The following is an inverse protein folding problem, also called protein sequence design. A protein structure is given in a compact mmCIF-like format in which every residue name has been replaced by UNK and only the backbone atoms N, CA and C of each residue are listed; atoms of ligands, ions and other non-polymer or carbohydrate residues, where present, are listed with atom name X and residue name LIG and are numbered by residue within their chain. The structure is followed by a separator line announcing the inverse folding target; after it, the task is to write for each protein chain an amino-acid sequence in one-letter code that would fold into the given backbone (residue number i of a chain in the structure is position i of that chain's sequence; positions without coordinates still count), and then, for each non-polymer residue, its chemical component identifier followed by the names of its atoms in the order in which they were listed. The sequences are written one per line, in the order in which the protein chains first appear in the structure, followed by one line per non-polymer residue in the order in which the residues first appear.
data_IF_697151579755
#
_entry.id   IF_697151579755
#
_cell.length_a   1.000
_cell.length_b   1.000
_cell.length_c   1.000
_cell.angle_alpha   90.00
_cell.angle_beta   90.00
_cell.angle_gamma   90.00
#
_symmetry.space_group_name_H-M   'P 1'
#
loop_
_entity.id
_entity.type
_entity.pdbx_description
1 polymer ?
#
# COMPACT_ATOMS: atom_id res chain seq x y z
N UNK A 1 12.34 2.24 -4.77
CA UNK A 1 12.16 1.16 -4.18
C UNK A 1 13.76 1.20 -4.05
N UNK A 2 14.32 0.46 -2.39
CA UNK A 2 15.55 0.13 -1.86
C UNK A 2 15.39 -1.27 -2.96
N UNK A 3 16.89 -0.31 -3.58
CA UNK A 3 17.24 -1.90 -4.56
C UNK A 3 18.43 -3.01 -3.47
N UNK A 4 17.53 -4.24 -3.44
CA UNK A 4 18.26 -5.24 -2.76
C UNK A 4 18.59 -6.30 -3.79
N UNK A 5 19.68 -6.86 -3.38
CA UNK A 5 20.44 -8.33 -4.54
C UNK A 5 19.77 -9.43 -3.72
N UNK A 6 18.99 -10.21 -4.64
CA UNK A 6 18.78 -11.64 -4.22
C UNK A 6 19.34 -12.58 -5.42
N UNK A 7 19.96 -13.88 -4.60
CA UNK A 7 20.83 -14.68 -5.38
C UNK A 7 20.07 -16.06 -4.76
N UNK A 8 20.51 -17.23 -5.63
CA UNK A 8 20.27 -18.30 -5.39
C UNK A 8 18.97 -18.69 -6.45
N UNK A 9 19.12 -19.48 -6.54
CA UNK A 9 17.77 -20.35 -7.73
C UNK A 9 16.22 -20.38 -7.24
N UNK A 10 16.22 -20.35 -6.17
CA UNK A 10 15.03 -20.58 -5.52
C UNK A 10 14.47 -19.00 -5.54
N UNK A 11 15.66 -18.11 -4.24
CA UNK A 11 14.53 -16.93 -4.21
C UNK A 11 14.25 -15.88 -5.51
N UNK A 12 15.02 -16.60 -6.63
CA UNK A 12 14.87 -15.83 -8.10
C UNK A 12 13.89 -16.46 -8.77
N UNK A 13 13.78 -17.89 -9.07
CA UNK A 13 12.33 -18.47 -9.07
C UNK A 13 10.86 -17.97 -8.30
N UNK A 14 11.44 -17.44 -7.31
CA UNK A 14 10.20 -17.15 -6.68
C UNK A 14 9.59 -15.46 -6.81
N UNK A 15 10.93 -14.75 -6.78
CA UNK A 15 10.78 -13.49 -7.26
C UNK A 15 10.00 -13.44 -8.82
N UNK A 16 10.38 -13.97 -9.52
CA UNK A 16 9.82 -14.02 -11.21
C UNK A 16 8.69 -14.70 -11.02
N UNK A 17 7.98 -15.56 -10.30
CA UNK A 17 6.83 -16.29 -10.71
C UNK A 17 5.63 -15.47 -9.55
N UNK A 18 6.21 -14.61 -8.82
CA UNK A 18 5.33 -13.74 -7.29
C UNK A 18 5.06 -12.45 -7.94
N UNK A 19 6.31 -12.01 -8.33
CA UNK A 19 6.79 -10.53 -8.35
C UNK A 19 7.20 -9.86 -9.37
N UNK A 20 7.25 -10.33 -10.67
CA UNK A 20 8.08 -10.24 -12.09
C UNK A 20 8.59 -8.76 -11.73
N UNK A 21 7.86 -7.70 -11.36
CA UNK A 21 7.51 -6.27 -11.43
C UNK A 21 8.25 -5.61 -10.79
N UNK A 22 8.92 -6.05 -10.09
CA UNK A 22 10.09 -5.65 -8.99
C UNK A 22 11.21 -6.25 -9.30
N UNK A 23 11.73 -7.37 -10.18
CA UNK A 23 12.82 -7.47 -10.57
C UNK A 23 13.33 -6.73 -11.71
N UNK A 24 14.44 -6.44 -11.46
CA UNK A 24 15.32 -5.57 -12.39
C UNK A 24 16.32 -6.62 -13.23
N UNK A 25 17.59 -6.13 -13.33
CA UNK A 25 18.65 -7.23 -14.16
C UNK A 25 18.60 -8.58 -13.42
N UNK A 26 18.86 -9.54 -13.83
CA UNK A 26 19.07 -10.89 -13.64
C UNK A 26 20.42 -10.75 -14.03
N UNK A 27 21.64 -11.91 -13.54
CA UNK A 27 22.46 -12.44 -13.87
C UNK A 27 22.98 -13.59 -14.08
N UNK A 28 23.12 -14.71 -14.77
CA UNK A 28 23.45 -15.85 -14.68
C UNK A 28 24.39 -16.14 -15.12
N UNK A 29 25.29 -17.22 -14.70
CA UNK A 29 26.86 -17.73 -14.94
C UNK A 29 26.49 -18.33 -16.70
N UNK A 30 27.39 -17.83 -17.30
CA UNK A 30 27.80 -18.24 -18.62
C UNK A 30 28.23 -19.48 -18.63
N UNK A 31 27.91 -20.29 -19.82
CA UNK A 31 28.24 -21.83 -20.68
C UNK A 31 27.74 -22.48 -19.13
N UNK A 32 26.68 -22.49 -18.17
CA UNK A 32 26.72 -23.09 -17.36
C UNK A 32 25.94 -25.19 -17.88
N UNK A 33 26.31 -25.49 -17.28
CA UNK A 33 25.67 -27.25 -17.29
C UNK A 33 24.53 -27.40 -16.63
N UNK A 34 23.72 -26.28 -15.50
CA UNK A 34 22.69 -26.85 -14.68
C UNK A 34 21.91 -26.69 -15.20
N UNK A 35 20.89 -27.43 -15.84
CA UNK A 35 19.63 -27.54 -15.98
C UNK A 35 18.62 -27.18 -15.55
N UNK A 36 18.94 -26.24 -13.92
CA UNK A 36 18.37 -25.68 -13.35
C UNK A 36 18.14 -23.95 -14.20
N UNK A 37 19.54 -23.85 -14.15
CA UNK A 37 20.05 -22.44 -14.56
C UNK A 37 19.47 -22.12 -15.84
N UNK A 38 19.25 -23.53 -16.57
CA UNK A 38 19.01 -23.09 -18.44
C UNK A 38 17.10 -22.73 -18.04
N UNK A 39 16.24 -23.57 -17.61
CA UNK A 39 14.96 -23.64 -17.46
C UNK A 39 14.76 -22.50 -16.81
N UNK A 40 15.62 -21.67 -15.83
CA UNK A 40 15.28 -20.46 -14.94
C UNK A 40 15.87 -19.23 -16.18
N UNK A 41 16.55 -19.50 -16.97
CA UNK A 41 16.86 -18.79 -18.19
C UNK A 41 15.67 -18.97 -19.39
N UNK A 42 14.71 -19.75 -19.45
CA UNK A 42 13.70 -19.49 -20.57
C UNK A 42 12.43 -19.02 -19.83
N UNK A 43 12.47 -19.40 -18.19
CA UNK A 43 11.15 -18.58 -17.56
C UNK A 43 11.33 -17.28 -17.44
N UNK A 44 12.58 -16.91 -17.52
CA UNK A 44 12.92 -15.14 -17.32
C UNK A 44 12.70 -14.97 -18.90
N UNK A 45 13.05 -14.98 -20.19
CA UNK A 45 11.94 -14.75 -21.68
C UNK A 45 10.79 -14.79 -21.74
N UNK A 46 10.35 -15.51 -21.24
CA UNK A 46 8.86 -15.79 -20.76
C UNK A 46 8.11 -14.83 -20.44
N UNK A 47 8.69 -14.17 -19.23
CA UNK A 47 7.80 -12.89 -18.62
C UNK A 47 8.10 -11.77 -19.11
N UNK A 48 8.88 -11.72 -20.41
CA UNK A 48 8.53 -10.35 -20.76
C UNK A 48 9.25 -9.04 -19.93
N UNK A 49 10.31 -8.17 -20.75
CA UNK A 49 10.20 -7.15 -20.06
C UNK A 49 11.88 -7.27 -18.99
N UNK A 50 12.04 -8.43 -18.59
CA UNK A 50 13.55 -8.79 -17.81
C UNK A 50 14.44 -9.30 -18.73
N UNK A 51 15.57 -9.07 -18.38
CA UNK A 51 16.51 -9.04 -19.11
C UNK A 51 17.66 -10.51 -18.32
N UNK A 52 18.40 -11.51 -18.88
CA UNK A 52 18.75 -12.59 -18.42
C UNK A 52 20.57 -11.95 -19.35
N UNK A 53 21.35 -11.57 -18.32
CA UNK A 53 22.43 -11.40 -18.63
C UNK A 53 23.87 -12.04 -18.18
N UNK A 54 24.49 -13.02 -19.05
CA UNK A 54 25.34 -14.01 -18.89
C UNK A 54 26.86 -13.12 -18.14
N UNK A 55 27.08 -13.52 -17.13
CA UNK A 55 28.08 -12.86 -16.25
C UNK A 55 28.72 -14.29 -15.57
N UNK A 56 29.95 -14.32 -15.52
CA UNK A 56 31.20 -15.21 -14.70
C UNK A 56 31.11 -15.09 -13.42
N UNK A 57 31.81 -15.98 -12.36
CA UNK A 57 31.56 -16.26 -11.01
C UNK A 57 32.26 -15.28 -10.56
N UNK A 58 33.29 -14.75 -11.07
CA UNK A 58 33.66 -13.47 -10.67
C UNK A 58 32.88 -12.46 -10.75
N UNK A 59 32.12 -11.99 -11.35
CA UNK A 59 31.30 -11.10 -11.63
C UNK A 59 30.71 -11.25 -10.36
N UNK A 60 29.73 -11.94 -10.26
CA UNK A 60 28.17 -12.85 -9.43
C UNK A 60 28.85 -12.78 -8.17
N UNK A 61 29.92 -12.89 -7.68
CA UNK A 61 30.14 -12.87 -6.69
C UNK A 61 30.61 -11.35 -5.96
N UNK A 62 31.06 -10.46 -6.96
CA UNK A 62 31.21 -9.49 -6.43
C UNK A 62 29.81 -8.52 -6.61
N UNK A 63 28.82 -8.86 -7.23
CA UNK A 63 27.03 -8.26 -6.95
C UNK A 63 26.83 -8.78 -6.01
N UNK A 64 27.07 -10.21 -5.87
CA UNK A 64 26.03 -11.31 -4.44
C UNK A 64 27.18 -10.62 -2.96
N UNK A 65 27.99 -10.04 -3.23
CA UNK A 65 29.39 -10.17 -2.35
C UNK A 65 28.65 -11.41 -1.23
N UNK A 66 28.81 -12.47 -1.81
CA UNK A 66 28.93 -13.79 -1.48
C UNK A 66 29.47 -14.72 -2.43
N UNK A 67 29.65 -16.35 -1.92
CA UNK A 67 30.17 -17.60 -3.18
C UNK A 67 28.45 -18.11 -2.84
N UNK A 68 27.65 -17.77 -2.49
CA UNK A 68 26.27 -18.50 -2.05
C UNK A 68 25.48 -18.80 -3.31
N UNK A 69 25.97 -17.99 -4.40
CA UNK A 69 24.38 -17.34 -5.28
C UNK A 69 23.90 -18.45 -6.26
N UNK A 70 24.84 -19.80 -6.07
CA UNK A 70 24.24 -21.02 -7.21
C UNK A 70 24.30 -20.66 -8.53
N UNK A 71 25.06 -19.69 -9.20
CA UNK A 71 25.28 -19.11 -10.72
C UNK A 71 24.12 -18.15 -11.23
N UNK A 72 23.15 -17.37 -10.18
CA UNK A 72 22.47 -16.55 -10.09
C UNK A 72 22.40 -15.52 -9.14
N UNK A 73 22.02 -14.26 -9.65
CA UNK A 73 21.90 -13.10 -9.27
C UNK A 73 20.90 -12.09 -9.76
N UNK A 74 20.18 -11.43 -9.13
CA UNK A 74 19.10 -10.39 -9.48
C UNK A 74 19.00 -9.42 -8.72
N UNK A 75 18.87 -8.12 -9.31
CA UNK A 75 18.31 -6.82 -9.06
C UNK A 75 16.54 -7.13 -8.36
N UNK A 76 16.57 -6.63 -6.92
CA UNK A 76 15.26 -6.76 -6.88
C UNK A 76 14.80 -5.70 -5.89
N UNK A 77 13.68 -4.85 -6.50
CA UNK A 77 13.26 -3.60 -6.23
C UNK A 77 12.57 -3.32 -5.13
N UNK A 78 12.56 -3.64 -3.89
CA UNK A 78 11.86 -4.14 -3.09
C UNK A 78 10.76 -2.77 -2.13
N UNK A 79 9.30 -3.23 -3.02
CA UNK A 79 8.17 -1.81 -1.87
C UNK A 79 9.23 -1.51 -0.98
N UNK A 80 9.38 -0.46 -0.14
CA UNK A 80 9.65 0.06 1.24
C UNK A 80 8.20 -0.89 1.87
N UNK A 81 8.60 -1.98 3.15
CA UNK A 81 7.47 -1.97 4.38
C UNK A 81 7.36 -0.93 5.07
N UNK A 82 6.66 -0.14 5.09
CA UNK A 82 6.70 1.07 5.69
C UNK A 82 5.88 0.59 7.15
N UNK A 83 6.69 1.19 8.32
CA UNK A 83 6.39 0.77 9.74
C UNK A 83 5.35 2.02 10.74
N UNK A 84 5.10 1.14 11.70
CA UNK A 84 4.59 2.41 12.40
C UNK A 84 5.47 3.52 13.01
N UNK A 85 6.80 3.50 12.93
CA UNK A 85 7.53 4.18 12.95
C UNK A 85 7.64 5.41 11.99
N UNK A 86 7.82 4.94 10.70
CA UNK A 86 7.89 5.87 9.15
C UNK A 86 6.57 6.08 9.38
N UNK A 87 4.89 5.90 9.89
CA UNK A 87 4.17 7.12 10.02
C UNK A 87 4.49 8.16 10.73
N UNK A 88 5.14 8.22 12.25
CA UNK A 88 5.23 9.19 12.71
C UNK A 88 6.61 10.01 12.32
N UNK A 89 7.76 9.86 11.49
CA UNK A 89 8.43 10.62 10.10
C UNK A 89 7.97 11.77 9.55
N UNK A 90 6.60 10.73 8.73
CA UNK A 90 5.99 11.50 8.19
C UNK A 90 5.25 12.58 8.51
N UNK A 91 4.60 12.23 9.71
CA UNK A 91 3.69 13.24 10.42
C UNK A 91 4.67 14.54 10.72
N UNK A 92 5.91 14.30 11.00
CA UNK A 92 6.80 15.10 11.89
C UNK A 92 7.06 15.90 10.62
N UNK A 93 7.23 15.60 9.32
CA UNK A 93 7.66 16.19 8.12
C UNK A 93 6.66 16.64 7.71
N UNK A 94 5.50 16.35 8.01
CA UNK A 94 4.48 17.36 7.04
C UNK A 94 4.38 18.34 8.17
N UNK A 95 4.44 18.45 9.64
CA UNK A 95 4.20 19.01 10.59
C UNK A 95 5.12 20.53 10.34
N UNK A 96 6.60 19.71 10.13
CA UNK A 96 7.96 21.03 9.81
C UNK A 96 7.76 21.69 8.67
N UNK A 97 6.68 21.12 7.39
CA UNK A 97 7.00 22.23 6.57
C UNK A 97 5.15 22.57 5.97
N UNK A 98 4.54 22.57 7.52
CA UNK A 98 3.52 23.21 7.14
C UNK A 98 2.38 22.82 6.45
N UNK A 99 2.44 21.80 6.00
CA UNK A 99 1.48 20.56 5.40
C UNK A 99 0.36 20.00 5.78
N UNK A 100 -1.01 20.46 5.67
CA UNK A 100 -1.88 19.59 6.08
C UNK A 100 -2.06 18.21 5.62
N UNK A 101 -2.16 17.63 6.81
CA UNK A 101 -2.16 16.22 6.90
C UNK A 101 -3.40 15.54 6.20
N UNK A 102 -3.18 14.69 5.30
CA UNK A 102 -4.22 13.88 4.39
C UNK A 102 -4.45 12.35 4.76
N UNK A 103 -5.16 12.01 5.42
CA UNK A 103 -4.65 10.61 5.38
C UNK A 103 -5.97 9.83 5.54
N UNK A 104 -5.64 8.56 4.68
CA UNK A 104 -6.84 7.43 4.79
C UNK A 104 -6.50 6.31 5.96
N UNK A 105 -7.97 6.07 6.54
CA UNK A 105 -7.99 5.01 7.61
C UNK A 105 -8.79 4.03 7.13
N UNK A 106 -8.26 2.51 6.98
CA UNK A 106 -9.69 1.52 6.70
C UNK A 106 -9.27 0.33 7.57
N UNK A 107 -10.11 0.28 8.30
CA UNK A 107 -10.58 -0.32 9.48
C UNK A 107 -11.39 -1.41 8.82
N UNK A 108 -10.83 -2.46 8.42
CA UNK A 108 -11.51 -4.30 8.51
C UNK A 108 -11.65 -4.11 6.68
N UNK A 109 -11.22 -3.40 5.79
CA UNK A 109 -10.95 -3.60 4.58
C UNK A 109 -10.35 -5.33 4.69
N UNK A 110 -10.38 -6.31 4.21
CA UNK A 110 -9.79 -7.59 4.31
C UNK A 110 -10.00 -8.12 3.02
N UNK A 111 -10.68 -7.67 1.63
CA UNK A 111 -10.72 -7.62 0.35
C UNK A 111 -9.31 -7.11 -0.64
N UNK A 112 -8.50 -8.06 -1.37
CA UNK A 112 -7.44 -7.07 -1.71
C UNK A 112 -7.66 -6.44 -3.19
N UNK A 113 -8.99 -6.72 -3.41
CA UNK A 113 -9.21 -6.07 -4.21
C UNK A 113 -9.75 -4.89 -4.49
N UNK A 114 -10.87 -4.72 -3.09
CA UNK A 114 -10.99 -3.72 -2.54
C UNK A 114 -9.56 -2.55 -1.48
N UNK A 115 -8.67 -3.33 -1.40
CA UNK A 115 -7.86 -2.14 -0.40
C UNK A 115 -7.12 -2.06 -2.08
N UNK A 116 -6.61 -2.81 -3.03
CA UNK A 116 -6.10 -2.08 -4.26
C UNK A 116 -7.05 -0.92 -4.83
N UNK A 117 -8.21 -0.83 -4.88
CA UNK A 117 -8.78 0.34 -5.49
C UNK A 117 -8.47 1.46 -4.38
N UNK A 118 -8.58 1.24 -3.30
CA UNK A 118 -8.71 2.46 -2.09
C UNK A 118 -7.46 2.87 -2.15
N UNK A 119 -6.31 2.49 -2.27
CA UNK A 119 -4.77 2.94 -2.64
C UNK A 119 -5.11 3.57 -3.71
N UNK A 120 -5.08 3.17 -5.07
CA UNK A 120 -5.64 3.64 -6.48
C UNK A 120 -6.45 4.90 -5.97
N UNK A 121 -7.69 5.24 -5.64
CA UNK A 121 -8.17 6.41 -5.63
C UNK A 121 -7.38 6.94 -4.36
N UNK A 122 -6.60 6.77 -3.02
CA UNK A 122 -6.28 7.71 -2.27
C UNK A 122 -4.23 8.20 -2.90
N UNK A 123 -4.46 7.51 -3.53
CA UNK A 123 -3.58 8.37 -4.67
C UNK A 123 -3.35 9.48 -5.26
N UNK A 124 -4.86 9.26 -6.38
CA UNK A 124 -4.99 10.47 -7.25
C UNK A 124 -5.87 11.06 -6.32
N UNK A 125 -6.57 10.81 -4.82
CA UNK A 125 -6.92 12.04 -4.39
C UNK A 125 -5.76 13.23 -3.12
N UNK A 126 -4.53 12.39 -3.87
CA UNK A 126 -3.23 13.09 -2.77
C UNK A 126 -3.12 12.86 -1.41
N UNK A 127 -4.04 11.83 -1.54
CA UNK A 127 -3.45 11.30 0.30
C UNK A 127 -2.00 10.61 0.61
N UNK A 128 -1.78 11.23 2.21
CA UNK A 128 -0.15 11.16 2.23
C UNK A 128 0.15 9.95 2.98
N UNK A 129 -0.62 9.17 3.43
CA UNK A 129 -0.56 7.89 3.64
C UNK A 129 -1.94 7.18 4.03
N UNK A 130 -1.86 5.56 3.66
CA UNK A 130 -2.94 4.90 3.78
C UNK A 130 -2.74 3.90 5.77
N UNK A 131 -3.60 3.83 6.37
CA UNK A 131 -3.36 3.08 7.42
C UNK A 131 -4.22 2.29 7.27
N UNK A 132 -4.00 1.04 8.09
CA UNK A 132 -4.56 -0.35 8.33
C UNK A 132 -4.16 -0.93 9.67
N UNK A 133 -5.45 -1.45 10.46
CA UNK A 133 -4.88 -2.35 11.58
C UNK A 133 -3.77 -3.99 10.34
N UNK A 134 -2.98 -4.25 11.21
CA UNK A 134 -2.09 -6.08 10.66
C UNK A 134 -3.25 -6.92 10.86
N UNK A 135 -4.08 -7.18 11.61
CA UNK A 135 -5.13 -8.07 11.56
C UNK A 135 -6.54 -7.46 11.34
N UNK A 136 -6.85 -8.49 10.58
CA UNK A 136 -8.39 -8.50 9.90
C UNK A 136 -8.55 -7.37 9.06
N UNK A 137 -7.66 -7.16 8.14
CA UNK A 137 -7.27 -6.50 7.31
C UNK A 137 -6.52 -7.15 5.82
N UNK A 138 -6.68 -6.42 4.80
CA UNK A 138 -5.78 -7.02 3.62
C UNK A 138 -4.50 -6.11 3.99
N UNK A 139 -2.93 -6.86 3.36
CA UNK A 139 -1.86 -6.70 3.06
C UNK A 139 -1.74 -6.55 1.43
N UNK A 140 -0.04 -5.90 1.59
CA UNK A 140 -0.05 -5.79 0.34
C UNK A 140 0.29 -6.97 -0.23
N UNK A 141 0.00 -7.18 -1.49
CA UNK A 141 0.25 -8.55 -1.95
C UNK A 141 0.26 -8.28 -3.66
N UNK A 142 -0.04 -9.27 -4.46
CA UNK A 142 0.36 -9.23 -5.86
C UNK A 142 -0.67 -8.71 -6.33
N UNK A 143 -1.79 -9.27 -5.91
CA UNK A 143 -3.04 -9.00 -6.32
C UNK A 143 -3.64 -7.36 -5.82
N UNK A 144 -3.37 -6.67 -5.00
CA UNK A 144 -3.55 -5.57 -4.85
C UNK A 144 -2.78 -4.75 -5.62
N UNK A 145 -1.49 -4.87 -5.62
CA UNK A 145 -0.63 -4.12 -6.41
C UNK A 145 -0.63 -4.12 -8.29
N UNK A 146 -1.54 -4.94 -9.03
CA UNK A 146 -2.40 -5.16 -10.08
C UNK A 146 -3.81 -4.58 -9.81
N UNK A 147 -3.94 -4.48 -8.77
CA UNK A 147 -5.46 -3.56 -8.83
C UNK A 147 -4.98 -2.15 -8.76
N UNK A 148 -3.92 -2.02 -8.06
CA UNK A 148 -3.39 -0.24 -7.12
C UNK A 148 -3.05 0.53 -8.87
N UNK A 149 -2.20 -0.72 -9.86
CA UNK A 149 -1.98 0.30 -10.91
C UNK A 149 -0.89 1.18 -10.72
N UNK A 150 -0.12 0.83 -9.70
CA UNK A 150 1.51 1.69 -9.32
C UNK A 150 1.09 2.31 -7.88
N UNK A 151 -0.07 2.38 -7.65
CA UNK A 151 -0.49 3.54 -6.27
C UNK A 151 0.28 2.51 -5.22
N UNK A 152 0.42 1.38 -4.83
CA UNK A 152 1.01 0.49 -4.01
C UNK A 152 2.15 0.68 -3.47
N UNK A 153 2.95 1.34 -4.79
CA UNK A 153 4.41 2.01 -4.54
C UNK A 153 4.35 3.08 -4.18
N UNK A 154 3.09 4.27 -4.93
CA UNK A 154 3.41 5.98 -4.43
C UNK A 154 3.21 6.08 -3.16
N UNK A 155 2.39 5.79 -2.42
CA UNK A 155 1.43 5.90 -1.18
C UNK A 155 2.26 5.08 0.20
N UNK A 156 2.55 5.33 0.86
CA UNK A 156 2.79 4.71 2.24
C UNK A 156 1.56 3.86 2.71
N UNK A 157 1.47 2.65 2.64
CA UNK A 157 1.17 1.82 2.91
C UNK A 157 1.40 1.02 4.20
N UNK A 158 0.51 1.77 5.69
CA UNK A 158 1.57 1.12 6.95
C UNK A 158 -0.26 0.63 8.08
N UNK A 159 0.84 -0.70 8.18
CA UNK A 159 -0.03 -1.76 8.79
C UNK A 159 0.62 -1.02 10.13
N UNK A 160 -0.76 -1.20 11.07
CA UNK A 160 -0.58 -1.01 12.56
C UNK A 160 -1.19 -2.03 13.46
N UNK A 161 -0.21 -2.25 14.81
CA UNK A 161 -0.50 -3.55 16.05
C UNK A 161 -1.85 -2.88 16.22
N UNK A 162 -2.31 -1.54 16.65
CA UNK A 162 -3.23 -1.08 17.67
C UNK A 162 -3.77 -0.05 16.44
N UNK A 163 -4.64 -0.02 16.00
CA UNK A 163 -5.35 0.72 15.49
C UNK A 163 -6.08 1.74 16.50
N UNK A 164 -6.93 1.56 17.27
CA UNK A 164 -7.31 2.66 18.24
C UNK A 164 -6.33 3.23 18.94
N UNK A 165 -4.99 3.02 18.93
CA UNK A 165 -3.76 3.81 19.86
C UNK A 165 -3.43 4.76 19.30
N UNK A 166 -3.57 4.34 17.51
CA UNK A 166 -2.58 5.34 16.15
C UNK A 166 -3.39 6.26 16.29
N UNK A 167 -4.73 5.95 16.70
CA UNK A 167 -6.01 6.92 16.14
C UNK A 167 -5.81 8.07 17.49
N UNK A 168 -5.61 7.35 18.29
CA UNK A 168 -5.79 8.45 19.61
C UNK A 168 -4.24 9.39 19.55
N UNK A 169 -3.23 8.49 18.68
CA UNK A 169 -1.83 9.92 18.23
C UNK A 169 -1.74 10.65 17.32
N UNK A 170 -3.15 10.24 15.94
CA UNK A 170 -2.95 11.07 15.34
C UNK A 170 -3.86 12.42 16.05
N UNK A 171 -4.90 12.29 16.58
CA UNK A 171 -5.96 12.95 17.36
C UNK A 171 -4.97 14.24 18.18
N UNK A 172 -3.85 13.72 19.32
CA UNK A 172 -2.75 14.14 19.92
C UNK A 172 -1.83 15.44 18.96
N UNK A 173 -1.91 14.91 17.82
CA UNK A 173 -1.26 15.81 16.65
C UNK A 173 -1.83 16.81 16.01
N UNK A 174 -3.07 16.76 16.72
CA UNK A 174 -4.09 17.55 15.77
C UNK A 174 -5.07 17.34 14.50
N UNK A 175 -4.96 15.98 14.03
CA UNK A 175 -5.42 15.83 13.21
C UNK A 175 -6.72 15.12 13.56
N UNK A 176 -7.55 15.65 12.69
CA UNK A 176 -9.30 15.57 13.05
C UNK A 176 -9.55 14.06 12.41
N UNK A 177 -10.31 13.31 13.04
CA UNK A 177 -10.49 11.93 12.32
C UNK A 177 -12.27 11.52 11.86
N UNK A 178 -12.52 11.86 10.79
CA UNK A 178 -14.19 11.61 10.01
C UNK A 178 -14.34 10.27 9.42
N UNK A 179 -15.15 9.35 10.32
CA UNK A 179 -15.50 8.26 10.20
C UNK A 179 -16.75 8.48 9.10
N UNK A 180 -17.01 7.24 8.09
CA UNK A 180 -18.04 6.93 7.70
C UNK A 180 -18.59 6.05 8.52
N UNK A 181 -19.78 6.57 8.54
CA UNK A 181 -21.48 5.37 9.61
C UNK A 181 -22.90 6.13 8.90
N UNK A 182 -23.42 5.16 9.31
CA UNK A 182 -24.82 5.07 8.93
C UNK A 182 -25.56 5.85 9.82
N UNK A 183 -25.14 5.86 10.74
CA UNK A 183 -25.40 6.84 12.40
C UNK A 183 -24.99 8.16 12.34
N UNK A 184 -24.45 8.79 11.08
CA UNK A 184 -24.10 9.77 11.05
C UNK A 184 -25.05 11.46 10.74
N UNK A 185 -24.79 11.85 11.55
CA UNK A 185 -26.24 13.56 12.03
C UNK A 185 -25.77 14.22 10.40
N UNK A 186 -24.77 14.49 9.77
CA UNK A 186 -24.38 15.04 8.58
C UNK A 186 -23.85 14.44 7.55
N UNK A 187 -24.15 15.00 6.28
CA UNK A 187 -23.52 14.21 5.34
C UNK A 187 -21.92 14.45 4.84
N UNK A 188 -21.64 13.93 3.89
CA UNK A 188 -20.02 14.25 3.46
C UNK A 188 -19.99 15.65 2.91
N UNK A 189 -21.19 16.36 2.60
CA UNK A 189 -21.33 17.81 2.04
C UNK A 189 -21.68 18.41 2.69
N UNK A 190 -22.00 18.40 3.79
CA UNK A 190 -22.37 19.60 5.24
C UNK A 190 -21.37 19.46 6.17
N UNK A 191 -20.48 18.30 6.01
CA UNK A 191 -18.88 18.19 6.83
C UNK A 191 -17.72 19.22 6.15
N UNK A 192 -16.99 19.68 7.34
CA UNK A 192 -16.24 20.41 6.65
C UNK A 192 -14.80 20.05 6.50
N UNK A 193 -14.45 18.75 4.99
CA UNK A 193 -13.25 18.25 5.24
C UNK A 193 -12.14 19.11 4.79
N UNK A 194 -11.83 20.00 5.00
CA UNK A 194 -10.29 20.78 4.86
C UNK A 194 -9.53 21.08 6.13
N UNK A 195 -8.33 21.08 6.08
CA UNK A 195 -7.67 20.63 7.35
C UNK A 195 -6.85 19.90 7.43
N UNK A 196 -5.70 19.32 8.70
CA UNK A 196 -5.56 18.25 9.01
C UNK A 196 -6.38 17.60 9.23
N UNK A 197 -6.63 16.20 8.58
CA UNK A 197 -7.71 15.02 9.03
C UNK A 197 -7.21 13.41 8.59
N UNK A 198 -7.61 12.88 8.75
CA UNK A 198 -7.88 11.09 8.77
C UNK A 198 -9.15 10.61 8.56
N UNK A 199 -9.63 10.22 6.99
CA UNK A 199 -10.61 10.10 6.58
C UNK A 199 -10.71 8.67 6.95
N UNK A 200 -12.06 7.84 7.86
CA UNK A 200 -11.91 6.54 8.30
C UNK A 200 -13.22 5.92 7.83
N UNK A 201 -12.83 4.74 6.92
CA UNK A 201 -13.76 4.07 5.92
C UNK A 201 -13.58 2.69 6.68
N UNK A 202 -14.66 2.21 6.76
CA UNK A 202 -15.46 1.01 7.44
C UNK A 202 -15.23 -0.34 6.36
N UNK A 203 -15.14 -1.36 6.84
CA UNK A 203 -15.68 -2.53 6.25
C UNK A 203 -16.94 -2.89 5.73
N UNK A 204 -16.78 -3.44 4.66
CA UNK A 204 -18.61 -3.60 3.53
C UNK A 204 -19.23 -4.41 4.44
N UNK A 205 -20.91 -3.60 4.71
CA UNK A 205 -21.53 -4.32 5.72
C UNK A 205 -21.36 -3.84 7.16
N UNK A 206 -20.34 -4.33 7.64
CA UNK A 206 -20.47 -4.13 9.51
C UNK A 206 -19.82 -2.39 9.54
N UNK A 207 -19.26 -1.72 8.36
CA UNK A 207 -18.86 -0.65 8.57
C UNK A 207 -17.57 -0.27 9.51
N UNK A 208 -16.99 0.70 9.94
CA UNK A 208 -16.76 1.05 11.32
C UNK A 208 -16.52 -0.01 12.52
N UNK A 209 -15.51 -0.55 13.31
CA UNK A 209 -15.66 -0.98 14.70
C UNK A 209 -16.26 -0.06 15.68
N UNK A 210 -17.17 -0.57 16.68
CA UNK A 210 -17.09 0.33 17.88
C UNK A 210 -16.44 1.53 18.56
N UNK A 211 -14.96 0.65 18.39
CA UNK A 211 -13.82 1.24 18.94
C UNK A 211 -13.06 2.65 18.32
N UNK A 212 -12.86 2.54 17.05
CA UNK A 212 -12.64 3.25 15.67
C UNK A 212 -14.07 4.47 15.70
N UNK A 213 -15.48 3.72 15.74
CA UNK A 213 -16.53 4.78 15.77
C UNK A 213 -16.26 5.62 16.92
N UNK A 214 -16.28 5.51 18.15
CA UNK A 214 -16.15 6.19 19.36
C UNK A 214 -14.65 6.93 19.50
N UNK A 215 -13.83 6.66 18.43
CA UNK A 215 -12.87 7.88 18.66
C UNK A 215 -12.85 8.90 17.50
N UNK A 216 -13.52 8.53 16.45
CA UNK A 216 -13.94 9.66 15.43
C UNK A 216 -14.15 10.94 16.15
N UNK A 217 -13.48 12.65 15.87
CA UNK A 217 -14.57 13.64 16.13
C UNK A 217 -15.41 13.50 15.46
N UNK A 218 -15.81 13.52 13.84
CA UNK A 218 -17.12 13.38 13.12
C UNK A 218 -17.37 12.06 12.81
N UNK A 219 -18.36 11.77 12.59
CA UNK A 219 -19.60 10.68 11.66
C UNK A 219 -20.00 11.41 10.27
N UNK A 220 -19.51 11.33 9.22
CA UNK A 220 -20.56 11.59 7.75
C UNK A 220 -21.03 10.59 7.04
N UNK A 221 -21.99 10.53 6.76
CA UNK A 221 -23.22 9.99 6.18
C UNK A 221 -22.60 9.98 4.42
N UNK A 222 -23.01 8.82 3.55
CA UNK A 222 -23.08 9.27 1.70
C UNK A 222 -24.41 8.98 1.74
N UNK A 223 -25.55 9.98 0.74
CA UNK A 223 -26.53 10.22 1.21
C UNK A 223 -26.79 9.01 0.50
N UNK A 224 -28.10 7.94 0.67
CA UNK A 224 -28.36 6.98 -0.27
C UNK A 224 -30.05 7.49 -0.68
N UNK A 225 -30.11 7.23 -2.11
CA UNK A 225 -31.72 7.29 -2.54
C UNK A 225 -32.54 6.48 -2.91
N UNK A 226 -31.84 5.08 -3.04
CA UNK A 226 -32.30 3.88 -3.46
C UNK A 226 -32.96 3.01 -2.02
N UNK A 227 -32.29 1.72 -2.02
CA UNK A 227 -33.67 0.28 -1.79
C UNK A 227 -31.89 -0.29 -0.73
N UNK A 228 -30.52 -0.04 -1.28
CA UNK A 228 -29.56 -0.30 -0.68
C UNK A 228 -28.85 0.63 -0.14
N UNK A 229 -28.25 -0.16 1.23
CA UNK A 229 -28.38 0.87 2.61
C UNK A 229 -26.84 1.39 2.58
N UNK A 230 -26.14 1.18 1.35
CA UNK A 230 -24.46 1.14 1.44
C UNK A 230 -23.82 1.18 0.18
N UNK A 231 -23.05 1.70 -0.34
CA UNK A 231 -21.95 1.84 -1.25
C UNK A 231 -20.73 0.61 -1.39
N UNK A 232 -20.61 -0.08 -2.35
CA UNK A 232 -18.91 -0.75 -1.59
C UNK A 232 -18.30 -0.39 -1.10
N UNK A 233 -16.73 -0.09 -0.75
CA UNK A 233 -15.95 0.25 0.14
C UNK A 233 -15.40 1.07 -0.48
N UNK A 234 -14.69 0.44 -1.64
CA UNK A 234 -14.02 1.43 -2.69
C UNK A 234 -14.68 2.84 -3.41
N UNK A 235 -15.62 2.70 -3.55
CA UNK A 235 -16.54 3.46 -4.57
C UNK A 235 -16.62 4.66 -3.25
N UNK A 236 -17.37 3.61 -1.92
CA UNK A 236 -17.47 5.22 -0.83
C UNK A 236 -16.18 5.85 -0.46
N UNK A 237 -15.11 5.09 -0.29
CA UNK A 237 -13.40 5.40 -0.40
C UNK A 237 -13.41 6.92 -1.47
N UNK A 238 -13.79 6.23 -2.94
CA UNK A 238 -13.71 7.18 -4.14
C UNK A 238 -14.57 8.84 -3.53
N UNK A 239 -16.25 8.59 -2.86
CA UNK A 239 -17.04 9.92 -3.07
C UNK A 239 -16.40 10.48 -2.13
N UNK A 240 -16.49 9.90 -0.38
CA UNK A 240 -14.98 10.99 0.33
C UNK A 240 -13.96 11.55 0.16
N UNK A 241 -13.35 11.12 -0.35
CA UNK A 241 -11.65 11.30 -0.95
C UNK A 241 -11.86 12.45 -1.72
N UNK A 242 -12.84 12.56 -3.34
CA UNK A 242 -12.97 13.39 -3.96
C UNK A 242 -13.74 14.46 -3.21
N UNK A 243 -14.75 14.13 -2.55
CA UNK A 243 -15.46 15.56 -2.05
C UNK A 243 -14.07 16.43 -0.93
N UNK A 244 -13.58 15.80 -0.47
CA UNK A 244 -12.71 16.17 0.77
C UNK A 244 -11.37 17.21 -0.48
N UNK A 245 -10.81 16.57 -1.02
CA UNK A 245 -10.29 16.90 -2.54
C UNK A 245 -11.00 18.51 -2.94
N UNK A 246 -12.15 18.15 -3.45
CA UNK A 246 -12.59 19.38 -3.72
C UNK A 246 -12.90 20.26 -2.76
N UNK A 247 -13.57 20.26 -1.54
CA UNK A 247 -13.16 21.15 -0.74
C UNK A 247 -11.87 21.84 -0.20
N UNK A 248 -10.27 21.17 -0.78
CA UNK A 248 -9.14 21.34 0.15
C UNK A 248 -8.44 22.26 -1.71
N UNK A 249 -9.17 22.46 -2.51
CA UNK A 249 -8.70 23.02 -3.40
C UNK A 249 -9.76 24.90 -3.91
N UNK A 250 -10.88 24.71 -2.81
CA UNK A 250 -11.62 25.83 -2.75
C UNK A 250 -11.33 26.61 -1.68
#
# INVERSE_FOLDING_TARGET
MAKTIIYGIHAVESALRNDPENMGTIWLEKNTRNDRLKKLQIQIAEVGGLKATPSDLEQLNKIASTGRHQGVVAEYYQAKDYTENDLYDLLDHLDNENIQAFLLVLDGVTDPHNLGACLRTADGAGVHAVIAPKDHAASINPTVRKVASGAAEAIPFIAVTNLARTLDSLKERGIWLTGTSDKAQQTLYQADLKGPMALVMGAEGSGIRRLTEERCDFLISIPMRGQVSSLNVSVATGVCLYEALRQRQA
#
